data_IF_322698944703
#
_entry.id   IF_322698944703
#
_cell.length_a   1.000
_cell.length_b   1.000
_cell.length_c   1.000
_cell.angle_alpha   90.00
_cell.angle_beta   90.00
_cell.angle_gamma   90.00
#
_symmetry.space_group_name_H-M   'P 1'
#
loop_
_entity.id
_entity.type
_entity.pdbx_description
1 polymer ?
#
# COMPACT_ATOMS: atom_id res chain seq x y z
N UNK A 1 1.21 -13.99 -11.11
CA UNK A 1 1.36 -12.90 -11.71
C UNK A 1 1.44 -11.63 -12.32
N UNK A 2 0.05 -11.54 -13.10
CA UNK A 2 -0.52 -10.44 -13.35
C UNK A 2 -0.74 -8.86 -12.23
N UNK A 3 -0.81 -9.18 -11.13
CA UNK A 3 -0.91 -8.37 -10.55
C UNK A 3 -0.03 -7.59 -9.61
N UNK A 4 1.91 -7.59 -10.43
CA UNK A 4 2.75 -7.99 -9.31
C UNK A 4 2.82 -6.05 -9.62
N UNK A 5 2.73 -5.69 -10.97
CA UNK A 5 2.93 -4.19 -11.13
C UNK A 5 1.89 -2.96 -9.87
N UNK A 6 0.35 -3.61 -10.46
CA UNK A 6 -0.19 -2.92 -8.99
C UNK A 6 0.12 -3.12 -7.38
N UNK A 7 1.11 -4.02 -7.10
CA UNK A 7 0.87 -4.60 -5.99
C UNK A 7 2.04 -3.68 -5.85
N UNK A 8 3.16 -3.22 -6.51
CA UNK A 8 4.44 -2.57 -6.49
C UNK A 8 3.73 -1.09 -6.08
N UNK A 9 3.06 -0.44 -6.98
CA UNK A 9 2.45 0.77 -7.14
C UNK A 9 1.72 0.64 -6.17
N UNK A 10 0.72 -0.02 -5.01
CA UNK A 10 -0.03 0.49 -3.87
C UNK A 10 0.89 0.42 -2.54
N UNK A 11 2.20 -0.20 -2.63
CA UNK A 11 3.19 -0.41 -1.56
C UNK A 11 3.95 0.90 -1.92
N UNK A 12 4.40 0.99 -2.60
CA UNK A 12 5.01 2.72 -3.29
C UNK A 12 4.07 3.74 -2.99
N UNK A 13 3.16 3.68 -3.36
CA UNK A 13 1.79 4.87 -2.90
C UNK A 13 1.42 4.90 -1.14
N UNK A 14 1.92 3.49 -0.29
CA UNK A 14 1.42 3.99 1.09
C UNK A 14 2.98 4.47 1.21
N UNK A 15 4.19 3.86 0.73
CA UNK A 15 5.75 4.41 1.54
C UNK A 15 5.61 5.66 1.32
N UNK A 16 5.24 6.34 0.35
CA UNK A 16 5.40 7.96 -0.42
C UNK A 16 4.38 8.47 0.91
N UNK A 17 2.99 7.89 0.75
CA UNK A 17 2.65 8.31 2.08
C UNK A 17 2.87 8.51 3.71
N UNK A 18 3.62 7.21 4.01
CA UNK A 18 4.71 7.35 5.07
C UNK A 18 5.39 8.38 5.09
N UNK A 19 6.74 8.60 4.17
CA UNK A 19 7.54 9.45 4.06
C UNK A 19 6.77 10.61 4.08
N UNK A 20 6.12 11.25 3.27
CA UNK A 20 5.93 12.37 3.16
C UNK A 20 4.38 13.28 4.57
N UNK A 21 4.36 12.57 4.74
CA UNK A 21 3.74 12.41 6.61
C UNK A 21 4.88 12.28 7.60
N UNK A 22 5.71 12.06 7.75
CA UNK A 22 7.17 12.36 8.35
C UNK A 22 7.89 13.99 8.16
N UNK A 23 7.70 13.80 6.60
CA UNK A 23 8.28 15.02 6.34
C UNK A 23 7.33 16.43 6.70
N UNK A 24 6.15 16.43 6.81
CA UNK A 24 4.80 17.64 7.41
C UNK A 24 5.15 17.33 8.57
N UNK A 25 5.07 16.04 9.38
CA UNK A 25 5.36 16.41 11.31
C UNK A 25 7.05 16.63 11.61
N UNK A 26 8.05 16.57 10.88
CA UNK A 26 9.40 17.32 10.83
C UNK A 26 9.03 18.86 10.43
N UNK A 27 8.42 19.52 9.95
CA UNK A 27 8.00 20.99 9.24
C UNK A 27 6.90 21.70 9.97
N UNK A 28 6.38 21.07 10.90
CA UNK A 28 4.97 21.71 11.38
C UNK A 28 4.83 23.12 11.43
N UNK A 29 6.32 23.71 11.32
CA UNK A 29 6.18 25.12 11.20
C UNK A 29 5.64 26.35 10.06
N UNK A 30 6.12 24.81 8.69
CA UNK A 30 4.96 25.44 7.40
C UNK A 30 3.80 25.22 7.40
N UNK A 31 3.01 26.13 7.68
CA UNK A 31 1.58 26.30 7.26
C UNK A 31 0.71 25.22 7.03
N UNK A 32 -0.34 24.91 7.18
CA UNK A 32 -1.07 23.26 7.22
C UNK A 32 -1.95 23.25 5.52
N UNK A 33 -1.19 24.26 4.48
CA UNK A 33 -1.94 23.68 3.29
C UNK A 33 -0.66 23.54 2.58
N UNK A 34 0.08 21.98 3.27
CA UNK A 34 1.02 21.22 2.88
C UNK A 34 1.23 20.49 1.32
N UNK A 35 0.06 19.93 1.43
CA UNK A 35 -0.67 19.24 0.47
C UNK A 35 -0.60 20.00 -1.15
N UNK A 36 0.51 20.60 -1.48
CA UNK A 36 -0.22 21.09 -2.83
C UNK A 36 -0.50 20.59 -4.03
N UNK A 37 -0.60 20.92 -5.17
CA UNK A 37 -1.86 20.06 -6.13
C UNK A 37 -0.57 19.59 -7.07
N UNK A 38 0.81 20.21 -6.93
CA UNK A 38 1.66 19.84 -7.62
C UNK A 38 2.58 18.86 -6.61
N UNK A 39 2.67 18.58 -5.72
CA UNK A 39 2.55 17.48 -4.77
C UNK A 39 2.31 16.36 -4.87
N UNK A 40 1.27 16.47 -4.69
CA UNK A 40 -0.06 15.40 -4.71
C UNK A 40 -0.13 14.50 -5.88
N UNK A 41 0.43 15.67 -7.59
CA UNK A 41 0.43 14.98 -8.49
C UNK A 41 1.89 14.35 -8.79
N UNK A 42 3.00 14.62 -8.07
CA UNK A 42 4.01 14.01 -8.48
C UNK A 42 4.53 13.03 -7.52
N UNK A 43 3.92 12.82 -6.41
CA UNK A 43 3.46 11.35 -5.39
C UNK A 43 2.79 10.36 -6.51
N UNK A 44 1.45 10.56 -7.29
CA UNK A 44 0.61 9.88 -7.83
C UNK A 44 1.82 9.37 -8.89
N UNK A 45 2.49 10.19 -9.84
CA UNK A 45 3.22 9.89 -10.70
C UNK A 45 4.07 9.22 -10.68
N UNK A 46 4.87 9.04 -9.30
CA UNK A 46 6.09 8.24 -8.64
C UNK A 46 5.49 6.63 -8.71
N UNK A 47 4.11 7.02 -7.77
CA UNK A 47 3.50 5.58 -7.64
C UNK A 47 2.80 4.72 -8.66
N UNK A 48 2.91 5.06 -10.06
CA UNK A 48 2.72 4.58 -11.16
C UNK A 48 3.84 4.41 -12.06
N UNK A 49 4.42 5.40 -12.51
CA UNK A 49 5.90 5.19 -13.35
C UNK A 49 6.86 4.34 -12.78
N UNK A 50 7.16 4.28 -11.35
CA UNK A 50 8.35 3.77 -10.97
C UNK A 50 8.22 2.28 -10.93
N UNK A 51 6.78 1.60 -10.45
CA UNK A 51 6.56 0.51 -10.56
C UNK A 51 6.66 -0.22 -12.05
N UNK A 52 5.92 0.65 -12.87
CA UNK A 52 5.71 0.19 -14.50
C UNK A 52 7.04 -0.01 -14.73
N UNK A 53 7.94 1.38 -15.06
CA UNK A 53 9.26 0.61 -15.10
C UNK A 53 9.76 -0.42 -14.87
N UNK A 54 9.69 -0.63 -13.48
CA UNK A 54 10.24 -1.98 -12.63
C UNK A 54 9.41 -3.21 -13.33
N UNK A 55 8.39 -3.38 -13.81
CA UNK A 55 7.92 -4.29 -14.38
C UNK A 55 8.09 -4.74 -16.27
N UNK A 56 8.42 -2.92 -16.65
CA UNK A 56 8.33 -3.36 -18.26
C UNK A 56 9.16 -4.32 -18.52
N UNK A 57 10.54 -4.93 -18.09
CA UNK A 57 10.95 -6.54 -18.39
C UNK A 57 10.25 -7.59 -18.45
N UNK A 58 9.13 -7.46 -18.16
CA UNK A 58 8.00 -8.82 -18.18
C UNK A 58 6.60 -8.83 -19.23
N UNK A 59 7.09 -7.27 -19.90
CA UNK A 59 6.72 -7.35 -21.28
C UNK A 59 7.17 -7.82 -22.06
N UNK A 60 8.40 -7.90 -21.89
CA UNK A 60 9.62 -9.07 -23.01
C UNK A 60 10.49 -9.75 -22.34
N UNK A 61 9.97 -10.46 -21.35
CA UNK A 61 10.92 -11.52 -20.53
C UNK A 61 9.89 -12.87 -21.05
N UNK A 62 10.65 -14.02 -21.47
CA UNK A 62 9.99 -14.81 -21.79
C UNK A 62 8.73 -15.87 -21.17
N UNK A 63 7.28 -15.65 -21.07
CA UNK A 63 6.84 -16.23 -19.73
C UNK A 63 6.60 -17.97 -20.34
N UNK A 64 6.50 -18.30 -19.42
CA UNK A 64 6.17 -20.25 -19.28
C UNK A 64 4.63 -21.03 -19.63
N UNK A 65 4.54 -21.44 -20.35
CA UNK A 65 2.97 -21.66 -20.39
C UNK A 65 3.79 -23.64 -20.13
N UNK A 66 2.58 -24.28 -19.73
CA UNK A 66 2.47 -25.34 -19.68
C UNK A 66 1.15 -26.24 -20.05
N UNK A 67 0.74 -26.83 -20.53
CA UNK A 67 -0.39 -27.44 -21.14
C UNK A 67 -1.34 -26.30 -21.39
N UNK A 68 -1.06 -25.33 -22.43
CA UNK A 68 -1.82 -24.25 -22.27
C UNK A 68 -2.24 -23.46 -21.08
N UNK A 69 -1.75 -23.81 -20.28
CA UNK A 69 -1.80 -22.92 -18.97
C UNK A 69 -0.95 -22.27 -18.41
N UNK A 70 -0.63 -21.03 -18.34
CA UNK A 70 0.14 -19.80 -17.82
C UNK A 70 0.61 -20.48 -16.74
N UNK A 71 1.98 -21.11 -16.21
CA UNK A 71 2.76 -21.51 -15.47
C UNK A 71 3.68 -20.66 -14.60
N UNK A 72 3.90 -19.60 -14.84
CA UNK A 72 3.97 -18.35 -14.72
C UNK A 72 5.50 -18.18 -15.28
N UNK A 73 6.49 -17.24 -14.57
CA UNK A 73 8.04 -17.24 -15.26
C UNK A 73 8.79 -18.61 -15.41
N UNK A 74 9.88 -18.39 -16.10
CA UNK A 74 10.93 -19.75 -16.36
C UNK A 74 11.79 -19.84 -14.78
N UNK A 75 11.99 -21.09 -14.97
CA UNK A 75 12.84 -21.40 -13.21
C UNK A 75 14.05 -20.21 -13.09
N UNK A 76 14.40 -19.58 -14.54
CA UNK A 76 15.32 -18.64 -13.74
C UNK A 76 14.87 -17.23 -13.53
N UNK A 77 14.25 -16.72 -14.18
CA UNK A 77 13.45 -15.47 -13.99
C UNK A 77 12.75 -15.56 -12.19
N UNK A 78 12.07 -16.43 -12.52
CA UNK A 78 10.79 -16.74 -11.10
C UNK A 78 11.17 -16.74 -9.87
N UNK A 79 12.83 -17.17 -9.11
CA UNK A 79 13.31 -17.29 -8.67
C UNK A 79 13.63 -15.51 -7.95
N UNK A 80 14.23 -15.25 -8.70
CA UNK A 80 14.62 -13.76 -8.95
C UNK A 80 13.75 -12.74 -8.98
N UNK A 81 12.92 -12.80 -9.33
CA UNK A 81 11.66 -11.60 -9.51
C UNK A 81 10.57 -11.71 -8.15
N UNK A 82 10.52 -13.45 -7.75
CA UNK A 82 10.30 -13.56 -5.85
C UNK A 82 10.95 -13.12 -4.64
N UNK A 83 12.66 -12.92 -5.05
CA UNK A 83 13.91 -12.56 -4.23
C UNK A 83 13.59 -11.04 -4.09
N UNK A 84 13.40 -10.27 -5.44
CA UNK A 84 13.68 -9.13 -5.46
C UNK A 84 11.92 -7.89 -5.03
N UNK A 85 11.00 -8.67 -5.16
CA UNK A 85 9.57 -8.53 -4.44
C UNK A 85 9.50 -8.86 -3.07
N UNK A 86 10.62 -10.11 -2.35
CA UNK A 86 10.33 -9.84 -0.69
C UNK A 86 11.34 -9.11 -0.70
N UNK A 87 12.22 -8.59 -0.96
CA UNK A 87 13.56 -7.73 -0.62
C UNK A 87 12.88 -6.25 -0.64
N UNK A 88 12.27 -5.80 -1.72
CA UNK A 88 11.31 -4.57 -1.60
C UNK A 88 10.56 -4.54 -0.40
N UNK A 89 10.12 -5.23 -0.87
CA UNK A 89 8.37 -5.22 1.08
C UNK A 89 9.06 -5.16 2.12
N UNK A 90 10.39 -6.14 2.37
CA UNK A 90 11.27 -5.65 3.53
C UNK A 90 11.82 -4.67 3.85
N UNK A 91 12.42 -4.43 2.80
CA UNK A 91 12.82 -2.36 3.28
C UNK A 91 12.11 -1.71 3.83
N UNK A 92 10.99 -1.81 2.49
CA UNK A 92 9.55 -0.82 2.91
C UNK A 92 9.06 -1.56 4.37
N UNK A 93 9.15 -2.28 4.72
CA UNK A 93 8.48 -2.52 5.92
C UNK A 93 9.41 -2.15 7.54
N UNK A 94 10.81 -1.87 6.98
CA UNK A 94 12.26 -1.97 7.89
C UNK A 94 11.61 -0.33 7.87
N UNK A 95 11.91 0.51 6.86
CA UNK A 95 12.19 1.83 6.62
C UNK A 95 11.10 2.55 7.34
N UNK A 96 9.22 2.04 6.87
CA UNK A 96 8.29 2.27 6.98
C UNK A 96 8.05 2.53 9.06
N UNK A 97 8.24 1.48 9.00
CA UNK A 97 8.56 1.20 10.78
C UNK A 97 9.00 2.14 11.50
N UNK A 98 10.28 2.88 10.76
CA UNK A 98 11.34 3.21 11.32
C UNK A 98 10.77 4.67 11.20
N UNK A 99 10.51 4.90 9.87
CA UNK A 99 9.82 6.38 10.05
C UNK A 99 8.77 6.54 10.66
N UNK A 100 7.42 5.50 10.90
CA UNK A 100 6.41 5.48 11.88
C UNK A 100 7.00 5.98 13.36
N UNK A 101 8.48 5.51 14.17
CA UNK A 101 8.76 5.57 15.10
C UNK A 101 8.84 6.95 15.20
N UNK A 102 9.86 7.36 14.24
CA UNK A 102 10.39 8.73 14.06
C UNK A 102 9.14 9.70 14.34
N UNK A 103 7.76 9.67 13.71
CA UNK A 103 6.79 10.24 13.46
C UNK A 103 6.10 10.32 14.55
N UNK A 104 6.07 9.29 15.76
CA UNK A 104 5.18 9.20 16.91
C UNK A 104 6.00 10.11 17.40
N UNK A 105 7.63 10.12 17.71
CA UNK A 105 8.01 10.52 18.60
C UNK A 105 7.96 12.38 18.44
N UNK A 106 7.33 13.02 17.23
CA UNK A 106 7.32 13.63 17.14
C UNK A 106 5.99 14.80 17.28
N UNK A 107 4.86 13.69 16.86
CA UNK A 107 3.51 13.74 17.08
C UNK A 107 3.47 13.88 18.92
N UNK A 108 3.94 13.78 19.35
CA UNK A 108 4.34 13.97 21.43
C UNK A 108 4.13 15.54 21.79
N UNK A 109 4.97 16.12 20.77
CA UNK A 109 5.37 17.31 20.68
C UNK A 109 4.30 18.31 20.80
N UNK A 110 3.36 17.57 19.78
CA UNK A 110 2.17 19.22 19.46
C UNK A 110 1.15 19.39 20.29
N UNK A 111 0.67 20.71 20.13
CA UNK A 111 -0.97 21.01 20.63
C UNK A 111 -1.77 20.31 20.77
N UNK A 112 -3.14 20.28 21.30
CA UNK A 112 -4.09 19.36 21.63
C UNK A 112 -4.60 18.96 20.31
N UNK A 113 -5.26 20.02 19.87
CA UNK A 113 -6.16 20.32 17.99
C UNK A 113 -5.35 19.89 17.06
N UNK A 114 -4.59 20.08 16.71
CA UNK A 114 -3.43 19.38 15.87
C UNK A 114 -2.78 18.17 16.32
N UNK A 115 -2.64 17.76 17.41
CA UNK A 115 -2.42 16.46 17.87
C UNK A 115 -3.65 15.05 17.42
N UNK A 116 -5.06 15.85 17.77
CA UNK A 116 -6.15 14.86 17.15
C UNK A 116 -5.99 14.40 16.35
N UNK A 117 -5.84 15.25 14.63
CA UNK A 117 -6.24 14.95 13.64
C UNK A 117 -4.52 14.22 13.12
N UNK A 118 -3.56 14.37 13.64
CA UNK A 118 -2.34 13.73 13.04
C UNK A 118 -2.49 12.55 14.12
N UNK A 119 -2.94 12.46 14.81
CA UNK A 119 -3.06 10.79 15.60
C UNK A 119 -3.89 9.89 14.98
N UNK A 120 -4.72 10.53 14.16
CA UNK A 120 -5.83 9.61 13.31
C UNK A 120 -5.18 9.06 11.85
N UNK A 121 -3.96 9.97 11.65
CA UNK A 121 -3.41 9.94 10.34
C UNK A 121 -2.34 8.68 10.83
N UNK A 122 -1.55 9.06 11.76
CA UNK A 122 -0.25 8.54 12.23
C UNK A 122 -0.83 6.59 12.63
N UNK A 123 -2.35 6.58 13.44
CA UNK A 123 -2.77 5.46 13.19
C UNK A 123 -3.35 5.00 12.00
N UNK A 124 -3.66 5.58 10.45
CA UNK A 124 -3.85 4.89 9.71
C UNK A 124 -2.66 4.47 8.85
N UNK A 125 -1.14 5.16 9.26
CA UNK A 125 0.24 4.81 8.58
C UNK A 125 0.58 3.48 9.63
N UNK A 126 0.20 3.10 10.74
CA UNK A 126 0.93 2.23 11.22
C UNK A 126 0.08 0.85 10.73
N UNK A 127 -1.04 0.73 10.83
CA UNK A 127 -2.08 -0.23 10.51
C UNK A 127 -1.73 -0.63 8.95
N UNK A 128 -1.30 0.51 8.11
CA UNK A 128 -0.67 0.01 6.61
C UNK A 128 0.55 -0.36 6.98
N UNK A 129 1.24 0.16 7.17
CA UNK A 129 2.68 -0.64 7.65
C UNK A 129 2.31 -2.14 8.05
N UNK A 130 1.94 -2.22 9.24
CA UNK A 130 1.77 -3.64 9.28
C UNK A 130 1.25 -4.34 8.85
N UNK A 131 0.04 -4.09 8.07
CA UNK A 131 -0.27 -5.13 6.83
C UNK A 131 1.13 -5.47 5.67
N UNK A 132 1.53 -4.25 5.23
CA UNK A 132 2.76 -4.65 4.31
C UNK A 132 3.91 -5.83 5.44
N UNK A 133 4.30 -5.31 6.41
CA UNK A 133 5.08 -6.39 7.28
C UNK A 133 4.37 -7.52 7.00
N UNK A 134 2.98 -7.88 7.14
CA UNK A 134 2.86 -9.18 7.10
C UNK A 134 3.03 -9.57 5.58
N UNK A 135 2.61 -9.16 4.78
CA UNK A 135 3.10 -9.06 3.01
C UNK A 135 4.10 -9.43 2.92
N UNK A 136 5.49 -8.76 3.77
CA UNK A 136 6.72 -9.33 3.52
C UNK A 136 7.13 -10.46 4.19
N UNK A 137 6.02 -11.19 5.47
CA UNK A 137 6.39 -12.27 5.72
C UNK A 137 6.35 -12.82 4.68
N UNK A 138 4.58 -13.23 4.60
CA UNK A 138 4.13 -14.02 3.58
C UNK A 138 5.91 -14.15 2.30
N UNK A 139 5.63 -13.18 2.17
CA UNK A 139 6.84 -13.39 0.51
C UNK A 139 7.88 -14.19 0.62
N UNK A 140 8.25 -14.19 2.14
CA UNK A 140 9.46 -14.67 2.71
C UNK A 140 9.04 -16.02 2.95
N UNK A 141 8.57 -16.31 3.70
CA UNK A 141 7.72 -17.79 3.65
C UNK A 141 7.70 -18.51 2.20
N UNK A 142 7.09 -17.81 1.26
CA UNK A 142 6.72 -18.07 0.19
C UNK A 142 7.96 -18.68 -1.19
N UNK A 143 9.26 -17.52 -1.13
CA UNK A 143 10.50 -18.21 -1.48
C UNK A 143 10.96 -19.22 -0.33
N UNK A 144 10.66 -19.19 0.58
CA UNK A 144 11.39 -20.54 1.40
C UNK A 144 10.55 -21.42 1.61
N UNK A 145 9.58 -21.72 0.81
CA UNK A 145 8.81 -22.95 0.59
C UNK A 145 9.13 -23.35 -1.13
N UNK A 146 9.56 -22.22 -1.81
CA UNK A 146 9.51 -22.50 -2.90
C UNK A 146 11.11 -23.58 -3.29
N UNK A 147 12.20 -22.59 -2.50
CA UNK A 147 13.70 -23.19 -2.25
C UNK A 147 13.89 -24.38 -1.73
N UNK A 148 12.87 -25.07 -0.49
CA UNK A 148 13.14 -26.21 0.01
C UNK A 148 12.11 -27.26 -0.96
N UNK A 149 11.74 -27.00 -2.71
CA UNK A 149 10.60 -27.67 -3.31
C UNK A 149 9.97 -28.54 -2.26
N UNK A 150 9.48 -28.26 -1.53
CA UNK A 150 8.12 -28.75 -0.72
C UNK A 150 7.01 -28.87 -1.38
N UNK A 151 6.19 -29.22 -2.24
CA UNK A 151 5.38 -28.60 -3.42
C UNK A 151 4.10 -28.77 -2.13
N UNK A 152 3.92 -29.55 -1.02
CA UNK A 152 2.10 -29.60 -0.26
C UNK A 152 2.42 -28.28 0.08
N UNK A 153 3.82 -28.06 1.23
CA UNK A 153 3.80 -25.97 1.74
C UNK A 153 4.04 -25.35 0.69
N UNK A 154 4.61 -25.20 -0.26
CA UNK A 154 4.30 -24.09 -1.53
C UNK A 154 2.77 -24.34 -1.76
N UNK A 155 2.33 -25.16 -1.91
CA UNK A 155 0.38 -25.01 -2.70
C UNK A 155 -0.02 -24.33 -1.17
N UNK A 156 0.49 -25.03 0.10
CA UNK A 156 0.13 -23.92 1.61
C UNK A 156 -0.17 -22.66 1.15
N UNK A 157 0.62 -22.28 1.28
CA UNK A 157 1.12 -20.71 0.90
C UNK A 157 0.51 -20.29 -0.19
N UNK A 158 1.07 -20.38 -0.90
CA UNK A 158 0.22 -19.85 -2.38
C UNK A 158 -1.25 -20.18 -2.61
N UNK A 159 -2.14 -20.97 -2.34
CA UNK A 159 -3.47 -21.42 -2.26
C UNK A 159 -4.18 -21.44 -1.07
N UNK A 160 -3.57 -21.62 0.18
CA UNK A 160 -4.50 -21.60 1.22
C UNK A 160 -4.30 -19.77 1.78
N UNK A 161 -2.57 -19.52 2.02
CA UNK A 161 -2.60 -18.26 2.95
C UNK A 161 -2.78 -17.11 1.97
N UNK A 162 -2.59 -17.47 0.88
CA UNK A 162 -2.20 -15.81 -0.08
C UNK A 162 -3.39 -15.38 -0.49
N UNK A 163 -4.37 -15.56 -0.99
CA UNK A 163 -6.05 -14.77 -1.04
C UNK A 163 -6.03 -13.84 0.41
N UNK A 164 -6.14 -14.40 1.51
CA UNK A 164 -6.09 -13.93 2.69
C UNK A 164 -5.38 -12.28 3.12
N UNK A 165 -4.35 -12.75 2.74
CA UNK A 165 -2.64 -11.69 3.27
C UNK A 165 -3.46 -10.82 1.92
N UNK A 166 -3.39 -11.36 0.78
CA UNK A 166 -3.53 -9.87 -0.32
C UNK A 166 -5.27 -9.22 -0.12
N UNK A 167 -6.29 -9.53 0.58
CA UNK A 167 -7.53 -9.09 0.86
C UNK A 167 -7.03 -8.12 2.30
N UNK A 168 -6.58 -8.55 3.32
CA UNK A 168 -6.28 -7.84 4.14
C UNK A 168 -5.24 -6.71 4.02
N UNK A 169 -4.56 -6.84 3.07
CA UNK A 169 -3.50 -5.54 2.91
C UNK A 169 -4.23 -5.04 1.79
N UNK A 170 -5.36 -5.32 0.59
CA UNK A 170 -5.77 -4.23 -0.32
C UNK A 170 -7.70 -3.85 0.43
N UNK A 171 -8.00 -4.24 1.18
CA UNK A 171 -9.17 -4.26 1.61
C UNK A 171 -8.88 -2.91 3.04
N UNK A 172 -7.84 -3.30 3.63
CA UNK A 172 -7.98 -2.59 5.25
C UNK A 172 -7.95 -1.10 4.98
N UNK A 173 -6.85 -0.81 3.81
CA UNK A 173 -7.11 0.60 3.55
C UNK A 173 -8.64 0.97 3.13
N UNK A 174 -9.07 1.36 2.51
CA UNK A 174 -10.58 1.83 2.60
C UNK A 174 -11.66 1.84 3.73
N UNK A 175 -11.50 0.24 4.77
CA UNK A 175 -11.97 0.24 5.72
C UNK A 175 -11.20 1.07 6.80
N UNK A 176 -9.85 1.37 6.84
CA UNK A 176 -9.40 2.40 7.73
C UNK A 176 -9.76 3.98 7.38
N UNK A 177 -9.64 4.30 6.31
CA UNK A 177 -9.95 5.53 5.85
C UNK A 177 -11.49 5.81 6.63
N UNK A 178 -12.60 5.00 5.98
CA UNK A 178 -13.80 5.20 6.09
C UNK A 178 -13.93 5.43 8.16
N UNK A 179 -13.39 4.51 8.69
CA UNK A 179 -13.47 4.50 9.92
C UNK A 179 -12.11 5.59 10.94
N UNK A 180 -11.23 6.22 10.34
CA UNK A 180 -10.48 7.59 10.94
C UNK A 180 -10.66 8.81 10.20
N UNK A 181 -11.24 8.49 9.04
CA UNK A 181 -11.07 10.02 8.40
C UNK A 181 -12.63 11.05 8.62
N UNK A 182 -13.01 12.01 9.11
CA UNK A 182 -14.01 12.48 9.33
C UNK A 182 -14.94 12.77 7.77
N UNK A 183 -13.32 13.18 7.07
CA UNK A 183 -13.73 14.04 5.75
C UNK A 183 -14.98 12.62 5.09
N UNK A 184 -13.90 11.34 4.73
CA UNK A 184 -14.59 10.61 4.15
C UNK A 184 -16.25 10.22 4.98
N UNK A 185 -15.96 9.84 6.04
CA UNK A 185 -17.60 9.38 6.79
C UNK A 185 -18.58 10.80 6.12
N UNK A 186 -18.42 11.93 6.13
CA UNK A 186 -18.89 12.99 6.16
C UNK A 186 -19.33 12.72 4.71
N UNK A 187 -18.16 12.44 3.69
CA UNK A 187 -18.57 12.64 2.05
C UNK A 187 -19.86 11.29 1.93
N UNK A 188 -19.32 10.26 2.46
CA UNK A 188 -20.64 8.90 2.47
C UNK A 188 -21.80 9.26 2.97
N UNK A 189 -22.03 10.03 4.25
CA UNK A 189 -23.08 10.65 4.38
C UNK A 189 -23.99 11.28 3.65
N UNK A 190 -23.15 12.06 3.27
CA UNK A 190 -24.00 12.92 1.81
C UNK A 190 -23.63 12.20 0.89
N UNK A 191 -23.35 11.14 0.55
CA UNK A 191 -23.93 10.93 -1.01
C UNK A 191 -25.20 9.73 -0.54
N UNK A 192 -25.33 8.92 0.51
CA UNK A 192 -25.89 8.19 1.22
C UNK A 192 -27.78 9.09 1.39
N UNK A 193 -27.10 10.24 1.99
CA UNK A 193 -28.78 11.41 1.52
C UNK A 193 -29.21 12.06 0.07
N UNK A 194 -28.19 12.16 -0.44
CA UNK A 194 -28.34 12.63 -2.02
C UNK A 194 -29.12 11.15 -2.72
N UNK A 195 -28.71 9.85 -2.62
CA UNK A 195 -29.44 8.87 -2.61
C UNK A 195 -30.71 8.90 -2.79
N UNK A 196 -31.09 8.83 -0.85
CA UNK A 196 -32.00 8.64 -0.36
C UNK A 196 -33.25 9.71 -0.43
N UNK A 197 -32.64 10.83 -1.30
CA UNK A 197 -34.00 12.17 -1.34
C UNK A 197 -34.21 12.17 -2.55
N UNK A 198 -33.31 11.28 -3.91
CA UNK A 198 -34.12 11.58 -4.83
C UNK A 198 -33.72 12.85 -5.79
N UNK A 199 -33.25 14.13 -5.18
CA UNK A 199 -33.34 15.02 -5.33
C UNK A 199 -31.45 15.40 -6.29
N UNK A 200 -31.52 15.33 -7.33
CA UNK A 200 -30.62 15.35 -8.84
C UNK A 200 -29.32 16.47 -8.28
N UNK A 201 -28.00 15.85 -8.05
CA UNK A 201 -27.49 16.86 -7.51
C UNK A 201 -26.93 17.89 -8.04
N UNK A 202 -27.67 18.75 -9.10
CA UNK A 202 -27.55 20.03 -9.66
C UNK A 202 -27.15 21.28 -9.07
N UNK A 203 -26.57 21.14 -7.97
CA UNK A 203 -26.68 22.38 -6.80
C UNK A 203 -25.63 22.49 -6.00
N UNK A 204 -24.58 21.15 -6.02
CA UNK A 204 -23.94 21.31 -4.94
C UNK A 204 -22.32 21.34 -6.01
N UNK A 205 -21.75 23.00 -5.87
CA UNK A 205 -20.37 23.02 -5.81
C UNK A 205 -19.36 22.77 -4.82
N UNK A 206 -18.27 21.97 -5.23
CA UNK A 206 -17.36 21.34 -4.21
C UNK A 206 -16.25 22.70 -4.08
#
# INVERSE_FOLDING_TARGET
VLNGASMFSYTLGKFLIVVYRFLVLTNISTSSDVWSSSTTTILICCQLVIPFLAHLYFAFAPVYFANGRFTGFDNSSGPIYRGTVGVFYAVFSFLGIALNIAAYMKLRKLVLNAYKQQRMFFAYTITCSATHLLFAFHHIVWAYSFFTNDKDFLNTVRYGVRPYVYDITTFLDPIMLVLLSKQVRVAFSKYNLVRSTGIASSSVRY
#
